data_IF_325262776589
#
_entry.id   IF_325262776589
#
_cell.length_a   1.000
_cell.length_b   1.000
_cell.length_c   1.000
_cell.angle_alpha   90.00
_cell.angle_beta   90.00
_cell.angle_gamma   90.00
#
_symmetry.space_group_name_H-M   'P 1'
#
loop_
_entity.id
_entity.type
_entity.pdbx_description
1 polymer ?
#
# COMPACT_ATOMS: atom_id res chain seq x y z
N UNK A 1 -17.88 -4.77 0.23
CA UNK A 1 -16.98 -4.09 0.16
C UNK A 1 -15.53 -4.87 0.12
N UNK A 2 -14.40 -4.87 -0.33
CA UNK A 2 -12.80 -5.69 -0.19
C UNK A 2 -12.32 -4.26 -0.24
N UNK A 3 -11.42 -3.97 0.80
CA UNK A 3 -10.50 -3.06 1.20
C UNK A 3 -9.43 -3.62 0.89
N UNK A 4 -8.44 -3.94 -0.30
CA UNK A 4 -7.07 -4.21 -0.20
C UNK A 4 -6.39 -3.22 0.16
N UNK A 5 -5.46 -2.91 0.93
CA UNK A 5 -4.77 -2.13 1.49
C UNK A 5 -3.57 -2.55 1.71
N UNK A 6 -2.62 -1.32 0.74
CA UNK A 6 -1.00 -1.67 1.06
C UNK A 6 -0.53 -0.98 1.72
N UNK A 7 -0.60 -1.71 3.15
CA UNK A 7 0.32 -1.85 4.48
C UNK A 7 1.34 -1.04 4.48
N UNK A 8 2.39 -0.86 3.49
CA UNK A 8 3.78 -0.79 3.83
C UNK A 8 3.82 0.63 3.74
N UNK A 9 3.52 1.65 3.40
CA UNK A 9 3.17 2.97 3.33
C UNK A 9 2.73 3.80 4.62
N UNK A 10 1.93 3.16 5.49
CA UNK A 10 1.04 3.25 6.68
C UNK A 10 2.24 3.30 7.68
N UNK A 11 2.56 1.82 7.59
CA UNK A 11 3.99 1.56 8.82
C UNK A 11 5.30 2.45 8.46
N UNK A 12 5.32 2.52 7.33
CA UNK A 12 6.91 3.95 7.20
C UNK A 12 6.55 4.76 7.41
N UNK A 13 5.23 5.70 7.51
CA UNK A 13 4.51 6.82 7.37
C UNK A 13 4.57 6.94 9.14
N UNK A 14 4.07 5.76 10.29
CA UNK A 14 3.84 6.17 11.51
C UNK A 14 5.14 5.75 12.46
N UNK A 15 6.12 5.44 12.16
CA UNK A 15 7.75 5.47 12.18
C UNK A 15 8.60 7.48 12.28
N UNK A 16 7.66 8.25 11.40
CA UNK A 16 8.21 9.67 11.48
C UNK A 16 8.12 10.45 12.69
N UNK A 17 8.61 11.43 12.99
CA UNK A 17 8.13 11.78 13.89
C UNK A 17 8.01 11.63 15.53
N UNK A 18 8.14 10.14 15.74
CA UNK A 18 7.72 9.78 17.12
C UNK A 18 9.30 9.89 18.04
N UNK A 19 9.19 9.54 19.13
CA UNK A 19 10.29 9.78 20.17
C UNK A 19 10.28 8.22 20.38
N UNK A 20 9.66 7.44 20.88
CA UNK A 20 9.34 6.28 21.10
C UNK A 20 8.82 5.14 20.36
N UNK A 21 8.75 3.89 20.93
CA UNK A 21 7.79 2.84 20.09
C UNK A 21 6.27 2.38 20.31
N UNK A 22 6.01 3.46 21.74
CA UNK A 22 4.71 3.49 22.06
C UNK A 22 3.96 4.64 21.02
N UNK A 23 4.42 5.54 21.11
CA UNK A 23 3.82 6.69 19.60
C UNK A 23 3.82 6.41 18.60
N UNK A 24 5.42 5.25 18.34
CA UNK A 24 4.94 4.70 16.77
C UNK A 24 3.65 4.10 16.97
N UNK A 25 3.40 2.92 17.55
CA UNK A 25 2.29 1.92 17.70
C UNK A 25 1.28 2.58 18.27
N UNK A 26 0.89 3.56 18.12
CA UNK A 26 -0.51 4.50 18.59
C UNK A 26 -0.97 5.42 17.35
N UNK A 27 0.57 5.72 17.20
CA UNK A 27 -0.05 6.73 15.65
C UNK A 27 -0.10 5.63 14.46
N UNK A 28 0.23 4.11 14.47
CA UNK A 28 -0.23 3.19 13.61
C UNK A 28 -1.52 3.15 13.58
N UNK A 29 -1.69 2.57 14.82
CA UNK A 29 -3.28 2.21 15.23
C UNK A 29 -4.33 3.53 14.77
N UNK A 30 -3.94 4.86 15.17
CA UNK A 30 -4.75 5.61 15.08
C UNK A 30 -5.07 6.03 13.54
N UNK A 31 -4.16 6.08 12.80
CA UNK A 31 -4.07 5.93 10.97
C UNK A 31 -4.86 5.04 10.23
N UNK A 32 -4.86 3.49 11.11
CA UNK A 32 -5.25 2.21 10.28
C UNK A 32 -6.87 2.53 10.77
N UNK A 33 -7.31 2.97 11.71
CA UNK A 33 -8.83 3.24 12.38
C UNK A 33 -9.21 3.58 11.63
N UNK A 34 -8.46 5.15 11.19
CA UNK A 34 -9.16 6.24 10.54
C UNK A 34 -9.44 5.81 8.76
N UNK A 35 -8.50 5.07 8.90
CA UNK A 35 -8.80 4.72 7.35
C UNK A 35 -10.20 3.30 6.93
N UNK A 36 -10.11 2.53 8.52
CA UNK A 36 -11.42 1.61 8.35
C UNK A 36 -12.74 2.22 8.54
N UNK A 37 -12.59 3.36 9.23
CA UNK A 37 -13.77 4.03 9.83
C UNK A 37 -14.03 5.06 8.37
N UNK A 38 -13.24 5.61 7.67
CA UNK A 38 -13.79 6.30 6.19
C UNK A 38 -14.31 5.29 4.98
N UNK A 39 -14.05 3.96 5.23
CA UNK A 39 -13.86 3.29 4.12
C UNK A 39 -15.53 2.49 4.73
N UNK A 40 -15.44 1.97 5.61
CA UNK A 40 -17.03 1.90 6.53
C UNK A 40 -18.35 3.05 6.18
N UNK A 41 -17.47 4.02 6.78
CA UNK A 41 -19.12 5.39 6.34
C UNK A 41 -18.94 5.35 4.89
N UNK A 42 -18.22 4.94 3.67
CA UNK A 42 -18.48 5.05 2.14
C UNK A 42 -19.22 3.95 2.13
N UNK A 43 -18.72 2.68 2.67
CA UNK A 43 -19.53 1.53 1.86
C UNK A 43 -20.30 0.41 2.70
N UNK A 44 -20.61 0.84 3.88
CA UNK A 44 -20.97 0.00 5.06
C UNK A 44 -19.78 -0.76 5.56
N UNK A 45 -20.06 -2.08 5.59
CA UNK A 45 -19.51 -3.62 6.05
C UNK A 45 -18.27 -3.64 5.04
N UNK A 46 -16.73 -3.42 5.33
CA UNK A 46 -16.05 -3.54 4.55
C UNK A 46 -14.87 -5.08 5.05
N UNK A 47 -14.53 -5.88 4.24
CA UNK A 47 -13.71 -6.58 4.65
C UNK A 47 -12.05 -5.95 4.48
N UNK A 48 -11.36 -6.53 5.16
CA UNK A 48 -10.16 -5.34 5.08
C UNK A 48 -9.24 -6.49 4.59
N UNK A 49 -8.42 -6.37 3.60
CA UNK A 49 -7.14 -7.57 3.25
C UNK A 49 -6.23 -6.53 3.29
N UNK A 50 -5.14 -6.56 4.46
CA UNK A 50 -3.89 -6.00 4.65
C UNK A 50 -2.83 -6.71 3.87
N UNK A 51 -2.08 -5.96 2.49
CA UNK A 51 -1.28 -6.52 2.18
C UNK A 51 0.21 -5.98 2.07
N UNK A 52 1.24 -6.60 2.21
CA UNK A 52 2.65 -5.96 2.60
C UNK A 52 3.77 -6.79 3.04
N UNK A 53 5.18 -6.13 3.36
CA UNK A 53 6.20 -6.95 3.83
C UNK A 53 6.79 -8.15 2.88
N UNK A 54 6.42 -7.78 1.72
CA UNK A 54 6.42 -8.92 0.91
C UNK A 54 8.40 -8.53 0.09
N UNK A 55 8.82 -9.90 0.02
CA UNK A 55 10.48 -10.20 0.13
C UNK A 55 10.76 -10.26 -1.31
N UNK A 56 12.31 -10.70 -0.84
CA UNK A 56 12.86 -11.48 -2.07
C UNK A 56 12.22 -11.23 -3.69
N UNK A 57 12.19 -9.67 -4.00
CA UNK A 57 11.70 -9.37 -5.28
C UNK A 57 12.61 -9.23 -6.44
N UNK A 58 12.03 -10.57 -7.37
CA UNK A 58 12.38 -11.21 -8.77
C UNK A 58 13.22 -10.17 -9.43
N UNK A 59 12.98 -8.29 -9.50
CA UNK A 59 13.53 -7.54 -10.18
C UNK A 59 14.76 -7.47 -9.90
N UNK A 60 15.38 -7.75 -8.78
CA UNK A 60 16.63 -7.93 -7.78
C UNK A 60 17.03 -8.62 -8.66
N UNK A 61 16.83 -9.83 -9.22
CA UNK A 61 17.62 -10.99 -9.61
C UNK A 61 17.61 -10.85 -11.23
N UNK A 62 16.84 -9.69 -11.70
CA UNK A 62 16.89 -9.14 -13.09
C UNK A 62 18.24 -7.79 -13.63
N UNK A 63 17.78 -7.13 -12.58
CA UNK A 63 18.53 -5.90 -12.02
C UNK A 63 19.00 -5.76 -10.81
N UNK A 64 20.38 -5.75 -10.85
CA UNK A 64 21.24 -6.01 -9.23
C UNK A 64 20.84 -4.41 -8.84
N UNK A 65 21.08 -3.64 -9.83
CA UNK A 65 20.75 -2.19 -9.33
C UNK A 65 19.34 -1.42 -8.77
N UNK A 66 18.09 -2.43 -9.27
CA UNK A 66 16.93 -1.80 -9.10
C UNK A 66 17.25 -1.23 -7.77
N UNK A 67 16.55 -0.35 -7.41
CA UNK A 67 15.96 0.39 -6.06
C UNK A 67 17.41 0.39 -5.41
N UNK A 68 18.21 0.46 -5.83
CA UNK A 68 19.99 0.28 -5.42
C UNK A 68 20.02 1.91 -4.78
N UNK A 69 19.71 2.85 -5.54
CA UNK A 69 19.52 4.55 -5.01
C UNK A 69 18.74 4.80 -3.95
N UNK A 70 17.87 4.19 -3.22
CA UNK A 70 17.15 3.91 -1.98
C UNK A 70 18.42 4.57 -1.03
N UNK A 71 19.28 5.89 -0.60
CA UNK A 71 20.46 5.83 0.06
C UNK A 71 19.58 6.59 1.71
N UNK A 72 18.32 6.84 1.55
CA UNK A 72 17.60 7.14 3.13
C UNK A 72 17.86 5.72 4.22
N UNK A 73 18.21 6.48 5.34
CA UNK A 73 18.09 5.96 6.52
C UNK A 73 16.59 5.35 6.47
N UNK A 74 16.60 4.07 7.03
CA UNK A 74 15.25 3.68 7.68
C UNK A 74 15.48 4.31 8.97
N UNK A 75 13.86 4.48 9.23
CA UNK A 75 13.07 5.12 10.51
C UNK A 75 13.91 4.11 11.50
N UNK A 76 14.17 4.39 13.11
CA UNK A 76 14.66 4.02 13.63
C UNK A 76 13.88 2.69 14.47
N UNK A 77 12.40 3.00 14.33
CA UNK A 77 11.53 1.82 14.78
C UNK A 77 10.92 0.89 13.47
N UNK A 78 11.25 0.98 12.58
CA UNK A 78 10.35 0.34 11.66
C UNK A 78 10.38 -1.51 12.03
N UNK A 79 11.71 -1.52 12.04
CA UNK A 79 11.51 -3.03 12.44
C UNK A 79 10.89 -3.63 12.94
N UNK A 80 11.13 -2.79 14.20
CA UNK A 80 10.34 -3.65 15.64
C UNK A 80 8.47 -2.92 14.99
N UNK A 81 8.22 -1.79 14.39
CA UNK A 81 6.59 -1.58 13.60
C UNK A 81 6.33 -2.77 13.32
N UNK A 82 6.97 -3.32 12.34
CA UNK A 82 6.76 -4.52 11.04
C UNK A 82 6.48 -5.73 11.65
N UNK A 83 7.21 -6.19 12.65
CA UNK A 83 6.62 -7.11 13.55
C UNK A 83 5.73 -7.51 14.39
N UNK A 84 5.91 -6.17 15.06
CA UNK A 84 4.31 -5.80 15.78
C UNK A 84 3.38 -6.04 14.81
N UNK A 85 3.35 -4.78 13.73
CA UNK A 85 2.10 -5.50 13.15
C UNK A 85 1.77 -6.73 12.65
N UNK A 86 2.59 -7.76 12.31
CA UNK A 86 2.57 -8.90 12.06
C UNK A 86 1.97 -9.52 13.01
N UNK A 87 2.38 -9.40 14.33
CA UNK A 87 1.52 -10.31 15.60
C UNK A 87 0.18 -9.90 15.28
N UNK A 88 -0.33 -8.27 14.98
CA UNK A 88 -1.20 -8.25 15.97
C UNK A 88 -2.52 -8.15 14.52
N UNK A 89 -2.21 -7.91 13.18
CA UNK A 89 -2.92 -7.75 12.28
C UNK A 89 -2.67 -8.95 10.98
N UNK A 90 -3.78 -9.78 10.78
CA UNK A 90 -3.08 -10.96 9.17
C UNK A 90 -3.15 -10.02 8.13
N UNK A 91 -1.55 -10.05 8.07
CA UNK A 91 -1.01 -9.84 6.31
C UNK A 91 -0.50 -10.58 5.67
N UNK A 92 -1.48 -10.09 4.60
CA UNK A 92 -1.45 -11.15 3.01
C UNK A 92 0.53 -10.59 2.55
N UNK A 93 1.12 -11.83 2.92
CA UNK A 93 2.70 -11.20 2.28
C UNK A 93 3.35 -12.71 1.07
N UNK A 94 3.93 -12.10 0.33
CA UNK A 94 5.00 -13.22 -0.58
C UNK A 94 6.17 -12.56 -0.64
N UNK A 95 6.76 -13.97 -0.77
CA UNK A 95 8.66 -13.63 -1.41
C UNK A 95 8.08 -13.87 -2.62
N UNK A 96 9.32 -13.16 -3.13
CA UNK A 96 9.46 -13.15 -4.88
C UNK A 96 8.90 -12.19 -5.70
N UNK A 97 8.02 -11.46 -5.39
CA UNK A 97 7.14 -10.23 -5.53
C UNK A 97 7.26 -9.03 -5.12
N UNK A 98 6.77 -7.85 -5.15
CA UNK A 98 6.68 -6.63 -4.77
C UNK A 98 5.03 -6.84 -3.80
N UNK A 99 5.18 -5.51 -2.73
CA UNK A 99 3.22 -5.64 -2.32
C UNK A 99 2.61 -4.94 -3.54
N UNK A 100 3.22 -4.15 -4.40
CA UNK A 100 1.85 -3.34 -5.64
C UNK A 100 1.61 -4.76 -6.32
N UNK A 101 2.24 -5.56 -6.96
CA UNK A 101 2.22 -7.12 -7.69
C UNK A 101 0.99 -7.94 -7.07
N UNK A 102 1.24 -7.87 -5.72
CA UNK A 102 0.38 -8.75 -5.24
C UNK A 102 -0.65 -7.90 -5.07
N UNK A 103 -0.97 -6.60 -4.58
CA UNK A 103 -2.07 -5.51 -4.04
C UNK A 103 -2.64 -5.80 -5.79
N UNK A 104 -2.63 -5.68 -6.78
CA UNK A 104 -2.72 -6.15 -7.93
C UNK A 104 -3.09 -7.59 -8.53
N UNK A 105 -2.93 -8.71 -7.66
CA UNK A 105 -3.79 -9.89 -7.61
C UNK A 105 -4.80 -9.79 -7.13
N UNK A 106 -4.79 -9.40 -5.97
CA UNK A 106 -6.15 -9.47 -5.42
C UNK A 106 -7.42 -8.54 -6.05
N UNK A 107 -6.86 -7.65 -6.51
CA UNK A 107 -7.74 -6.60 -7.41
C UNK A 107 -8.46 -7.66 -8.66
N UNK A 108 -7.52 -8.45 -9.55
CA UNK A 108 -7.57 -9.21 -10.53
C UNK A 108 -8.49 -10.38 -9.72
N UNK A 109 -8.70 -11.04 -8.85
CA UNK A 109 -9.09 -12.07 -7.71
C UNK A 109 -10.35 -11.92 -7.60
N UNK A 110 -11.00 -10.36 -6.82
CA UNK A 110 -12.16 -9.88 -6.56
C UNK A 110 -12.83 -8.67 -7.53
N UNK A 111 -12.28 -8.46 -8.53
CA UNK A 111 -12.51 -7.49 -9.24
C UNK A 111 -13.35 -5.81 -8.92
N UNK A 112 -12.58 -5.38 -9.77
CA UNK A 112 -12.56 -3.55 -9.74
C UNK A 112 -13.90 -3.11 -9.12
N UNK A 113 -14.88 -3.73 -9.24
CA UNK A 113 -16.27 -3.30 -9.30
C UNK A 113 -16.40 -3.87 -7.80
N UNK A 114 -15.92 -4.67 -6.99
CA UNK A 114 -16.11 -5.27 -5.91
C UNK A 114 -14.66 -5.02 -4.57
N UNK A 115 -13.95 -4.56 -4.84
CA UNK A 115 -12.83 -3.70 -4.63
C UNK A 115 -12.72 -2.39 -4.71
N UNK A 116 -11.66 -1.71 -3.06
CA UNK A 116 -10.73 -0.55 -3.37
C UNK A 116 -9.53 -0.80 -3.19
N UNK A 117 -9.07 -0.25 -3.48
CA UNK A 117 -6.96 -0.13 -3.23
C UNK A 117 -7.17 0.91 -2.42
N UNK A 118 -6.43 0.82 -1.37
CA UNK A 118 -6.43 1.77 -0.16
C UNK A 118 -4.53 1.46 -0.08
N UNK A 119 -4.41 3.34 -0.75
CA UNK A 119 -2.84 3.43 -1.22
C UNK A 119 -2.62 4.86 -1.15
N UNK A 120 -1.60 5.56 -0.43
CA UNK A 120 -1.40 6.50 -1.87
C UNK A 120 -0.20 6.56 -2.76
N UNK A 121 0.60 5.34 -3.08
CA UNK A 121 1.22 5.24 -4.02
C UNK A 121 0.39 5.18 -5.27
N UNK A 122 1.05 6.31 -6.51
CA UNK A 122 0.26 6.76 -7.49
C UNK A 122 0.53 5.40 -9.14
N UNK A 123 1.11 4.55 -8.49
CA UNK A 123 1.26 3.89 -9.40
C UNK A 123 0.01 2.55 -9.42
N UNK A 124 -0.28 2.61 -8.40
CA UNK A 124 -1.76 1.94 -8.43
C UNK A 124 -3.04 2.62 -9.34
N UNK A 125 -2.58 3.76 -10.15
CA UNK A 125 -3.57 4.32 -11.20
C UNK A 125 -3.04 4.05 -12.18
N UNK A 126 -2.20 2.95 -12.68
CA UNK A 126 -2.25 2.13 -14.09
C UNK A 126 -3.25 1.07 -14.01
N UNK A 127 -4.33 0.95 -12.86
CA UNK A 127 -4.95 -0.13 -13.11
C UNK A 127 -6.48 0.33 -13.11
N UNK A 128 -7.56 0.27 -13.82
CA UNK A 128 -8.92 0.54 -13.52
C UNK A 128 -9.97 0.17 -12.48
N UNK A 129 -9.82 0.58 -11.93
CA UNK A 129 -10.52 0.68 -10.02
C UNK A 129 -10.45 2.05 -9.25
N UNK A 130 -11.01 1.82 -8.53
CA UNK A 130 -11.54 2.58 -7.01
C UNK A 130 -9.79 2.75 -6.13
N UNK A 131 -9.24 3.78 -5.83
CA UNK A 131 -8.52 4.23 -4.97
C UNK A 131 -9.05 4.84 -3.75
N UNK A 132 -8.41 4.13 -2.66
CA UNK A 132 -9.00 5.43 -1.60
C UNK A 132 -7.49 5.93 -0.99
N UNK A 133 -7.48 6.88 -1.48
CA UNK A 133 -5.91 7.74 -1.10
C UNK A 133 -6.40 8.87 0.73
N UNK A 134 -5.53 8.17 1.59
CA UNK A 134 -5.94 8.46 2.67
C UNK A 134 -5.11 9.24 3.45
N UNK A 135 -4.00 10.12 3.17
CA UNK A 135 -3.79 11.07 3.01
C UNK A 135 -4.41 12.50 2.78
N UNK A 136 -5.15 12.31 1.44
CA UNK A 136 -6.08 13.52 0.89
C UNK A 136 -7.25 12.94 1.28
N UNK A 137 -7.58 11.88 2.06
CA UNK A 137 -8.90 11.37 2.33
C UNK A 137 -10.01 11.32 0.83
N UNK A 138 -9.48 10.97 0.26
CA UNK A 138 -10.16 10.98 -1.09
C UNK A 138 -10.61 9.78 -1.85
N UNK A 139 -11.74 9.36 -2.45
CA UNK A 139 -11.66 8.14 -3.12
C UNK A 139 -11.68 8.38 -4.52
N UNK A 140 -10.40 7.84 -5.32
CA UNK A 140 -10.27 8.30 -6.92
C UNK A 140 -10.74 7.63 -7.60
N UNK A 141 -11.97 7.53 -8.63
CA UNK A 141 -11.82 6.41 -9.72
C UNK A 141 -11.19 6.60 -10.84
N UNK A 142 -10.16 5.67 -11.35
CA UNK A 142 -9.36 5.33 -12.38
C UNK A 142 -10.37 4.78 -13.61
N UNK A 143 -10.57 5.64 -14.30
CA UNK A 143 -11.23 5.27 -15.61
C UNK A 143 -9.99 4.39 -16.56
N UNK A 144 -10.55 2.83 -17.09
CA UNK A 144 -9.78 2.04 -17.82
C UNK A 144 -8.80 3.53 -19.00
N UNK A 145 -9.43 4.25 -19.67
CA UNK A 145 -8.51 5.26 -20.01
C UNK A 145 -7.42 5.82 -19.79
N UNK A 146 -7.83 6.56 -18.13
CA UNK A 146 -6.88 6.87 -17.50
C UNK A 146 -5.94 5.83 -16.79
N UNK A 147 -6.45 4.70 -16.74
CA UNK A 147 -5.08 3.40 -15.75
C UNK A 147 -4.40 3.20 -17.24
N UNK A 148 -4.60 3.64 -18.43
CA UNK A 148 -3.84 3.09 -19.69
C UNK A 148 -2.83 4.47 -20.19
N UNK A 149 -3.20 5.41 -20.00
CA UNK A 149 -2.90 6.36 -20.30
C UNK A 149 -1.44 6.56 -19.16
N UNK A 150 -2.14 6.57 -17.97
CA UNK A 150 -1.01 6.92 -16.69
C UNK A 150 0.33 5.26 -17.16
N UNK A 151 -0.41 4.05 -17.47
CA UNK A 151 0.97 3.21 -17.10
C UNK A 151 1.60 3.48 -18.59
N UNK A 152 1.13 4.38 -19.85
CA UNK A 152 2.14 4.73 -21.25
C UNK A 152 3.00 5.83 -20.46
N UNK A 153 2.68 6.89 -19.55
CA UNK A 153 3.22 7.48 -19.48
C UNK A 153 4.39 7.52 -18.24
N UNK A 154 4.30 6.78 -17.59
CA UNK A 154 5.06 6.00 -16.68
C UNK A 154 6.50 5.50 -17.36
N UNK A 155 6.00 4.75 -18.42
CA UNK A 155 6.67 4.08 -19.49
C UNK A 155 7.28 4.61 -20.28
N UNK A 156 7.39 5.86 -20.97
CA UNK A 156 7.82 7.16 -21.55
C UNK A 156 9.01 7.86 -20.41
N UNK A 157 8.43 8.21 -19.56
CA UNK A 157 8.84 9.15 -18.61
C UNK A 157 9.76 8.54 -17.58
N UNK A 158 9.79 7.99 -17.24
CA UNK A 158 9.85 6.58 -16.21
C UNK A 158 9.46 7.42 -14.82
N UNK A 159 9.89 6.50 -13.71
CA UNK A 159 9.53 6.80 -12.45
C UNK A 159 10.14 8.10 -12.46
N UNK A 160 9.30 8.97 -11.37
CA UNK A 160 9.33 10.17 -11.15
C UNK A 160 9.43 10.69 -9.65
#
# INVERSE_FOLDING_TARGET
>A
MIGIFDIDSIVYASCYNSEDFEEVTESFWSKYKDIVYNMEVRYGHVEMINVGFCTNNYRKKVDASYKGNRTQDKPEHLEALIEYVKENLHIETRSGIETDDLVAKFLNHYGKDKSVIISIDKDYMQFECTIYSYNKREFIKVSKEEAFYNFWEQMVIGDR
#
